data_IF_000937359079
#
_entry.id   IF_000937359079
#
_cell.length_a   1.000
_cell.length_b   1.000
_cell.length_c   1.000
_cell.angle_alpha   90.00
_cell.angle_beta   90.00
_cell.angle_gamma   90.00
#
_symmetry.space_group_name_H-M   'P 1'
#
loop_
_entity.id
_entity.type
_entity.pdbx_description
1 polymer ?
#
# COMPACT_ATOMS: atom_id res chain seq x y z
N UNK A 1 -7.42 29.31 -7.96
CA UNK A 1 -7.96 28.48 -8.11
C UNK A 1 -8.42 27.98 -6.97
N UNK A 2 -9.93 28.05 -7.34
CA UNK A 2 -10.92 26.89 -5.72
C UNK A 2 -10.81 25.19 -6.46
N UNK A 3 -10.30 24.12 -5.92
CA UNK A 3 -10.57 23.11 -5.98
C UNK A 3 -11.83 22.96 -5.89
N UNK A 4 -12.94 22.29 -6.19
CA UNK A 4 -14.20 21.86 -6.27
C UNK A 4 -14.20 20.66 -5.14
N UNK A 5 -15.00 21.02 -4.31
CA UNK A 5 -15.78 19.48 -3.41
C UNK A 5 -15.71 18.76 -4.24
N UNK A 6 -14.70 17.50 -3.79
CA UNK A 6 -15.32 15.95 -3.99
C UNK A 6 -16.97 15.41 -4.43
N UNK A 7 -17.41 15.83 -3.13
CA UNK A 7 -18.86 15.62 -3.25
C UNK A 7 -19.72 16.49 -4.16
N UNK A 8 -19.37 17.58 -4.20
CA UNK A 8 -20.07 18.35 -5.05
C UNK A 8 -20.27 18.54 -6.62
N UNK A 9 -19.09 17.93 -7.10
CA UNK A 9 -18.63 16.64 -8.50
C UNK A 9 -19.86 15.68 -8.28
N UNK A 10 -19.76 15.03 -7.42
CA UNK A 10 -20.60 13.52 -7.30
C UNK A 10 -21.72 13.98 -7.30
N UNK A 11 -22.34 14.87 -6.51
CA UNK A 11 -23.61 15.44 -6.53
C UNK A 11 -24.19 16.15 -7.95
N UNK A 12 -23.27 16.58 -9.03
CA UNK A 12 -23.41 17.16 -9.90
C UNK A 12 -23.18 16.37 -11.37
N UNK A 13 -22.83 15.06 -10.72
CA UNK A 13 -22.57 13.40 -12.23
C UNK A 13 -24.13 13.42 -11.95
N UNK A 14 -24.96 13.41 -10.76
CA UNK A 14 -26.40 12.39 -10.78
C UNK A 14 -27.10 13.20 -11.95
N UNK A 15 -26.58 13.89 -13.14
CA UNK A 15 -27.41 14.62 -14.62
C UNK A 15 -27.06 14.16 -15.76
N UNK A 16 -26.26 12.45 -15.60
CA UNK A 16 -26.11 11.95 -16.66
C UNK A 16 -24.94 11.57 -17.29
N UNK A 17 -24.32 12.76 -18.18
CA UNK A 17 -23.34 12.33 -18.59
C UNK A 17 -22.03 12.23 -17.96
N UNK A 18 -21.87 12.61 -16.68
CA UNK A 18 -20.50 12.41 -15.86
C UNK A 18 -20.31 11.17 -15.22
N UNK A 19 -21.44 10.21 -15.13
CA UNK A 19 -21.47 9.02 -14.75
C UNK A 19 -20.39 8.05 -15.60
N UNK A 20 -20.81 7.83 -16.73
CA UNK A 20 -20.20 7.44 -18.18
C UNK A 20 -19.11 7.66 -17.76
N UNK A 21 -18.73 8.59 -17.99
CA UNK A 21 -16.69 9.44 -18.29
C UNK A 21 -16.06 9.00 -16.46
N UNK A 22 -16.84 8.57 -15.50
CA UNK A 22 -16.34 8.01 -14.39
C UNK A 22 -16.17 6.38 -14.54
N UNK A 23 -17.13 5.81 -15.29
CA UNK A 23 -17.34 4.51 -15.60
C UNK A 23 -16.10 4.03 -16.16
N UNK A 24 -15.89 4.66 -17.60
CA UNK A 24 -15.06 4.47 -18.83
C UNK A 24 -13.37 5.21 -17.92
N UNK A 25 -13.40 5.20 -16.85
CA UNK A 25 -11.93 5.74 -16.45
C UNK A 25 -11.01 4.17 -16.45
N UNK A 26 -9.95 4.48 -16.92
CA UNK A 26 -9.28 3.08 -17.53
C UNK A 26 -8.23 2.87 -15.77
N UNK A 27 -8.39 2.11 -15.54
CA UNK A 27 -7.50 1.84 -14.27
C UNK A 27 -6.44 1.54 -14.90
N UNK A 28 -5.45 2.53 -13.83
CA UNK A 28 -3.74 2.14 -14.00
C UNK A 28 -3.43 1.21 -13.38
N UNK A 29 -3.80 1.09 -12.60
CA UNK A 29 -3.24 -0.60 -12.08
C UNK A 29 -4.12 -1.89 -12.05
N UNK A 30 -3.26 -2.44 -12.44
CA UNK A 30 -4.64 -3.43 -12.86
C UNK A 30 -3.96 -4.93 -12.86
N UNK A 31 -4.37 -6.01 -12.28
CA UNK A 31 -3.67 -7.12 -12.18
C UNK A 31 -3.50 -7.60 -13.63
N UNK A 32 -2.28 -8.41 -14.14
CA UNK A 32 -2.03 -9.14 -14.91
C UNK A 32 -3.03 -10.17 -15.35
N UNK A 33 -2.94 -10.59 -16.55
CA UNK A 33 -3.77 -11.67 -17.34
C UNK A 33 -3.20 -13.08 -16.44
N UNK A 34 -2.12 -13.36 -16.38
CA UNK A 34 -1.44 -14.34 -15.73
C UNK A 34 -0.75 -14.28 -14.61
N UNK A 35 -1.59 -13.81 -13.33
CA UNK A 35 -0.85 -13.66 -12.37
C UNK A 35 0.32 -14.76 -11.52
N UNK A 36 1.17 -14.41 -11.18
CA UNK A 36 2.31 -15.25 -10.81
C UNK A 36 2.53 -15.46 -9.47
N UNK A 37 2.94 -16.54 -8.53
CA UNK A 37 3.18 -16.55 -7.69
C UNK A 37 4.62 -17.46 -6.92
N UNK A 38 5.22 -16.78 -5.82
CA UNK A 38 6.63 -17.52 -5.63
C UNK A 38 6.11 -18.48 -5.08
N UNK A 39 7.05 -20.08 -5.91
CA UNK A 39 7.10 -21.01 -4.93
C UNK A 39 7.57 -21.33 -3.25
N UNK A 40 7.95 -19.99 -2.94
CA UNK A 40 8.51 -19.88 -1.07
C UNK A 40 8.22 -18.23 -0.91
N UNK A 41 7.32 -17.92 -0.01
CA UNK A 41 7.40 -16.59 0.45
C UNK A 41 8.56 -16.40 1.24
N UNK A 42 9.30 -15.75 0.95
CA UNK A 42 11.21 -15.35 1.95
C UNK A 42 11.20 -14.50 2.37
N UNK A 43 10.22 -13.24 1.56
CA UNK A 43 10.50 -11.67 2.30
C UNK A 43 11.47 -11.23 1.61
N UNK A 44 12.44 -11.50 0.35
CA UNK A 44 13.18 -11.20 -0.23
C UNK A 44 12.73 -10.02 -1.04
N UNK A 45 12.91 -8.31 -1.09
CA UNK A 45 13.06 -7.55 -1.57
C UNK A 45 14.24 -6.98 -2.37
N UNK A 46 13.61 -6.57 -3.69
CA UNK A 46 15.29 -6.26 -4.46
C UNK A 46 14.36 -4.68 -5.24
N UNK A 47 14.82 -3.69 -5.41
CA UNK A 47 14.80 -2.47 -6.09
C UNK A 47 15.92 -2.51 -7.64
N UNK A 48 15.64 -2.69 -8.55
CA UNK A 48 16.33 -2.78 -10.08
C UNK A 48 16.60 -1.31 -10.86
N UNK A 49 17.50 -0.49 -10.58
CA UNK A 49 17.07 0.95 -11.29
C UNK A 49 15.66 1.49 -11.27
N UNK A 50 15.04 1.49 -10.32
CA UNK A 50 14.01 2.16 -10.00
C UNK A 50 13.84 3.45 -10.32
N UNK A 51 13.36 4.13 -11.05
CA UNK A 51 12.85 5.36 -11.22
C UNK A 51 11.10 5.53 -11.42
N UNK A 52 10.87 6.94 -10.78
CA UNK A 52 9.49 6.94 -10.64
C UNK A 52 9.29 8.51 -10.81
N UNK A 53 8.42 8.88 -11.52
CA UNK A 53 7.82 10.61 -11.71
C UNK A 53 6.36 10.53 -11.63
N UNK A 54 5.43 11.30 -11.26
CA UNK A 54 4.18 11.60 -11.14
C UNK A 54 3.72 11.95 -12.30
N UNK A 55 2.57 11.60 -12.67
CA UNK A 55 1.67 11.73 -13.77
C UNK A 55 1.85 13.48 -14.03
N UNK A 56 1.10 14.09 -13.32
CA UNK A 56 1.01 15.32 -13.05
C UNK A 56 2.24 16.50 -13.18
N UNK A 57 3.22 15.67 -12.95
CA UNK A 57 4.51 16.71 -13.01
C UNK A 57 5.05 16.60 -14.16
N UNK A 58 5.60 17.86 -14.42
CA UNK A 58 6.43 17.91 -15.68
C UNK A 58 8.00 18.17 -15.36
N UNK A 59 8.50 17.54 -13.98
CA UNK A 59 9.63 18.15 -13.69
C UNK A 59 10.49 16.83 -13.22
N UNK A 60 11.70 17.00 -12.78
CA UNK A 60 12.84 16.21 -12.58
C UNK A 60 11.79 14.75 -11.84
N UNK A 61 12.73 13.42 -11.69
CA UNK A 61 12.10 11.98 -11.16
C UNK A 61 12.37 12.18 -10.37
N UNK A 62 11.06 11.44 -9.18
CA UNK A 62 10.95 11.91 -8.08
C UNK A 62 12.24 10.75 -6.92
N UNK A 63 12.02 9.79 -7.70
CA UNK A 63 13.15 8.93 -7.54
C UNK A 63 14.22 8.63 -9.05
N UNK A 64 15.41 8.58 -8.89
CA UNK A 64 15.93 8.44 -9.95
C UNK A 64 17.15 7.48 -10.03
N UNK A 65 17.18 6.05 -10.91
CA UNK A 65 17.87 5.04 -10.81
C UNK A 65 18.48 4.23 -9.25
N UNK A 66 17.13 4.15 -8.66
CA UNK A 66 17.72 3.54 -7.31
C UNK A 66 17.34 2.00 -7.15
N UNK A 67 18.80 1.78 -6.72
CA UNK A 67 18.81 0.31 -6.88
C UNK A 67 19.46 -0.70 -5.48
N UNK A 68 19.34 -1.49 -4.56
CA UNK A 68 19.09 -2.23 -3.43
C UNK A 68 18.41 -3.25 -3.38
N UNK A 69 19.10 -4.28 -2.11
CA UNK A 69 18.26 -5.41 -2.03
C UNK A 69 17.97 -5.50 -0.44
N UNK A 70 16.95 -5.91 0.14
CA UNK A 70 16.91 -6.10 1.29
C UNK A 70 16.80 -7.95 1.59
N UNK A 71 17.70 -8.57 2.26
CA UNK A 71 17.79 -10.29 2.28
C UNK A 71 16.43 -10.26 3.08
N UNK A 72 15.79 -11.59 3.43
CA UNK A 72 14.74 -11.94 4.33
C UNK A 72 15.40 -12.20 5.63
N UNK A 73 14.45 -11.60 7.06
CA UNK A 73 15.15 -10.49 8.05
C UNK A 73 15.97 -9.64 8.19
N UNK A 74 16.52 -8.96 7.25
CA UNK A 74 16.73 -7.74 7.24
C UNK A 74 16.29 -6.52 7.52
N UNK A 75 16.59 -5.37 8.44
CA UNK A 75 16.69 -4.44 8.22
C UNK A 75 17.13 -3.16 7.26
N UNK A 76 16.10 -2.42 6.57
CA UNK A 76 16.57 -1.36 5.90
C UNK A 76 16.16 -0.24 6.23
N UNK A 77 17.28 0.89 6.85
CA UNK A 77 17.33 2.11 6.93
C UNK A 77 16.92 3.48 5.59
N UNK A 78 16.04 3.61 5.50
CA UNK A 78 15.43 4.77 4.32
C UNK A 78 15.68 6.11 5.14
N UNK A 79 17.00 6.84 4.90
CA UNK A 79 17.14 8.33 5.56
C UNK A 79 17.06 9.43 4.34
N UNK A 80 16.79 10.24 4.95
CA UNK A 80 17.05 11.77 3.42
C UNK A 80 15.64 12.76 4.17
N UNK A 81 15.70 13.76 4.00
CA UNK A 81 15.19 15.08 4.07
C UNK A 81 13.78 15.00 3.89
N UNK A 82 12.72 16.15 4.28
CA UNK A 82 11.68 16.06 3.93
C UNK A 82 11.13 16.08 2.33
N UNK A 83 10.28 15.64 1.72
CA UNK A 83 10.81 15.53 0.12
C UNK A 83 11.29 14.75 -0.70
N UNK A 84 12.13 13.99 0.19
CA UNK A 84 13.24 13.06 -0.79
C UNK A 84 12.69 11.99 -1.95
N UNK A 85 11.20 11.93 -1.50
CA UNK A 85 10.82 10.56 -2.26
C UNK A 85 10.81 9.20 -1.28
N UNK A 86 11.15 9.13 0.01
CA UNK A 86 11.00 8.12 0.93
C UNK A 86 9.95 7.35 0.95
N UNK A 87 8.53 8.25 1.05
CA UNK A 87 6.87 7.45 1.20
C UNK A 87 6.83 7.10 -0.19
N UNK A 88 7.16 7.52 -0.83
CA UNK A 88 7.03 7.48 -2.67
C UNK A 88 7.70 6.10 -2.92
N UNK A 89 8.79 5.80 -2.55
CA UNK A 89 9.84 4.49 -2.48
C UNK A 89 8.88 3.44 -1.66
N UNK A 90 8.74 3.28 -0.80
CA UNK A 90 7.58 2.53 -0.12
C UNK A 90 6.57 2.39 -0.53
N UNK A 91 5.57 3.23 -0.88
CA UNK A 91 4.72 3.32 -1.81
C UNK A 91 4.47 2.64 -3.02
N UNK A 92 5.64 2.30 -3.61
CA UNK A 92 5.58 1.95 -4.73
C UNK A 92 5.85 0.49 -4.82
N UNK A 93 6.33 -0.61 -3.40
CA UNK A 93 6.74 -1.86 -2.90
C UNK A 93 5.24 -2.23 -3.10
N UNK A 94 3.84 -2.07 -2.74
CA UNK A 94 2.66 -2.61 -2.05
C UNK A 94 2.09 -1.88 -3.76
N UNK A 95 2.72 -1.61 -4.65
CA UNK A 95 1.91 -1.21 -6.07
C UNK A 95 1.07 -0.46 -6.09
N UNK A 96 1.00 0.83 -4.87
CA UNK A 96 0.10 1.63 -5.08
C UNK A 96 0.58 2.87 -6.11
N UNK A 97 1.44 2.66 -6.94
CA UNK A 97 2.24 2.90 -7.84
C UNK A 97 3.07 2.10 -8.93
N UNK A 98 2.74 2.17 -10.09
CA UNK A 98 3.99 1.69 -11.11
C UNK A 98 5.40 2.24 -11.30
N UNK A 99 6.44 1.60 -11.31
CA UNK A 99 7.63 2.40 -11.29
C UNK A 99 7.80 2.93 -12.60
N UNK A 100 7.97 4.10 -12.84
CA UNK A 100 8.38 4.76 -14.64
C UNK A 100 9.40 3.72 -15.17
N UNK A 101 10.47 3.68 -14.63
CA UNK A 101 11.71 2.68 -15.18
C UNK A 101 11.95 2.05 -14.41
N UNK A 102 13.15 0.54 -14.66
CA UNK A 102 13.59 -0.47 -13.75
C UNK A 102 12.06 -1.13 -13.27
N UNK A 103 12.57 -1.71 -12.07
CA UNK A 103 11.83 -2.90 -11.36
C UNK A 103 11.78 -2.98 -10.44
N UNK A 104 10.75 -4.04 -9.01
CA UNK A 104 10.64 -4.02 -8.12
C UNK A 104 10.24 -5.43 -7.49
N UNK A 105 10.99 -6.39 -7.26
CA UNK A 105 11.03 -8.01 -7.47
C UNK A 105 10.79 -8.45 -5.20
N UNK A 106 9.96 -8.70 -5.34
CA UNK A 106 9.56 -9.67 -3.97
C UNK A 106 9.52 -11.24 -4.76
N UNK A 107 10.42 -11.83 -3.78
CA UNK A 107 10.61 -13.48 -4.05
C UNK A 107 11.32 -13.27 -5.31
N UNK A 108 12.04 -12.63 -6.19
CA UNK A 108 12.02 -12.83 -7.28
C UNK A 108 11.18 -12.66 -8.59
N UNK A 109 10.00 -12.24 -8.39
CA UNK A 109 9.11 -11.92 -8.87
C UNK A 109 8.43 -10.20 -9.00
N UNK A 110 8.86 -9.58 -10.47
CA UNK A 110 8.05 -8.52 -10.14
C UNK A 110 6.99 -7.82 -9.70
N UNK A 111 6.39 -7.34 -9.09
CA UNK A 111 5.56 -6.52 -8.36
C UNK A 111 4.52 -6.68 -9.30
N UNK A 112 4.68 -6.13 -10.54
CA UNK A 112 3.81 -5.88 -11.57
C UNK A 112 3.04 -7.44 -12.00
N UNK A 113 3.57 -8.85 -11.71
CA UNK A 113 3.03 -9.78 -12.00
C UNK A 113 2.44 -10.36 -11.07
N UNK A 114 2.65 -10.24 -9.89
CA UNK A 114 1.32 -10.45 -9.04
C UNK A 114 -0.11 -10.25 -9.33
N UNK A 115 -0.64 -10.73 -8.92
CA UNK A 115 -2.06 -10.29 -8.24
C UNK A 115 -2.08 -9.64 -7.33
N UNK A 116 -2.39 -8.29 -7.50
CA UNK A 116 -2.73 -7.04 -6.46
C UNK A 116 -3.09 -7.06 -5.26
N UNK A 117 -3.99 -8.24 -4.97
CA UNK A 117 -4.42 -8.97 -3.38
C UNK A 117 -3.22 -9.70 -3.12
N UNK A 118 -2.85 -10.60 -3.60
CA UNK A 118 -2.01 -11.29 -3.28
C UNK A 118 -0.47 -10.84 -2.78
N UNK A 119 0.06 -10.13 -3.92
CA UNK A 119 0.83 -9.00 -3.18
C UNK A 119 0.88 -8.57 -1.86
N UNK A 120 -0.44 -7.70 -1.79
CA UNK A 120 -0.48 -6.81 -0.71
C UNK A 120 -0.91 -7.42 0.69
N UNK A 121 -0.98 -8.82 0.22
CA UNK A 121 -0.96 -9.81 1.68
C UNK A 121 -0.08 -9.83 2.17
N UNK A 122 1.34 -10.16 1.37
CA UNK A 122 2.73 -10.07 1.87
C UNK A 122 3.48 -8.54 1.99
N UNK A 123 2.95 -7.95 2.23
CA UNK A 123 3.50 -6.13 2.36
C UNK A 123 1.96 -5.60 3.13
N UNK A 124 3.03 -5.66 4.28
CA UNK A 124 2.24 -4.68 5.09
C UNK A 124 2.74 -2.74 5.23
N UNK A 125 2.00 -2.17 5.67
CA UNK A 125 2.58 -1.08 5.67
C UNK A 125 2.25 -0.41 7.18
N UNK A 126 2.81 0.55 7.62
CA UNK A 126 2.49 0.95 9.05
C UNK A 126 2.46 2.39 8.28
N UNK A 127 1.54 3.37 8.25
CA UNK A 127 1.90 4.86 8.29
C UNK A 127 1.81 5.68 9.24
N UNK A 128 2.37 6.91 8.75
CA UNK A 128 3.10 7.89 9.85
C UNK A 128 1.88 8.40 10.48
N UNK A 129 0.85 8.61 10.20
CA UNK A 129 -0.23 8.63 10.62
C UNK A 129 -1.01 7.92 10.73
N UNK A 130 -1.47 7.47 12.16
CA UNK A 130 -2.70 6.67 12.04
C UNK A 130 -4.19 6.97 12.24
N UNK A 131 -4.85 6.10 10.92
CA UNK A 131 -6.47 6.41 11.26
C UNK A 131 -7.42 5.31 11.87
N UNK A 132 -7.87 5.57 13.03
CA UNK A 132 -8.57 4.54 13.66
C UNK A 132 -9.96 4.76 12.23
N UNK A 133 -10.72 3.77 12.09
CA UNK A 133 -12.45 3.52 11.60
C UNK A 133 -12.78 3.61 12.85
N UNK A 134 -13.99 4.43 12.47
CA UNK A 134 -15.25 3.75 13.68
C UNK A 134 -15.93 2.33 13.70
N UNK A 135 -15.62 2.27 14.98
CA UNK A 135 -16.00 0.32 15.92
C UNK A 135 -14.70 0.79 16.66
N UNK A 136 -14.79 -0.68 17.35
CA UNK A 136 -14.15 -1.54 18.15
C UNK A 136 -12.66 -1.59 17.15
N UNK A 137 -12.18 -1.99 19.02
CA UNK A 137 -10.68 -2.06 18.30
C UNK A 137 -10.27 -3.82 17.59
N UNK A 138 -11.07 -4.60 18.26
CA UNK A 138 -11.31 -5.62 17.60
C UNK A 138 -11.47 -5.53 15.88
N UNK A 139 -12.42 -4.58 15.37
CA UNK A 139 -12.86 -4.27 14.06
C UNK A 139 -11.78 -3.53 13.40
N UNK A 140 -11.17 -3.33 13.84
CA UNK A 140 -9.81 -2.15 13.48
C UNK A 140 -8.96 -3.52 12.99
N UNK A 141 -8.88 -4.52 14.25
CA UNK A 141 -7.47 -5.17 13.68
C UNK A 141 -7.86 -6.58 12.69
N UNK A 142 -9.22 -6.54 12.48
CA UNK A 142 -10.06 -7.41 11.73
C UNK A 142 -10.05 -6.98 10.45
N UNK A 143 -9.47 -5.79 9.70
CA UNK A 143 -9.37 -5.29 8.89
C UNK A 143 -8.71 -5.69 7.63
N UNK A 144 -7.59 -6.59 8.49
CA UNK A 144 -6.78 -7.49 7.99
C UNK A 144 -7.07 -8.47 7.42
N UNK A 145 -7.85 -9.26 8.21
CA UNK A 145 -8.24 -10.45 8.00
C UNK A 145 -10.07 -10.55 8.48
N UNK A 146 -10.71 -10.45 7.66
CA UNK A 146 -11.94 -10.20 8.09
C UNK A 146 -12.65 -11.78 8.77
N UNK A 147 -12.34 -12.43 8.35
CA UNK A 147 -12.68 -14.06 9.36
C UNK A 147 -12.11 -14.18 10.28
N UNK A 148 -10.51 -13.30 10.65
CA UNK A 148 -10.06 -13.75 12.01
C UNK A 148 -10.85 -14.17 13.09
N UNK A 149 -10.07 -15.16 13.87
CA UNK A 149 -11.01 -15.16 15.22
C UNK A 149 -10.28 -14.47 16.18
N UNK A 150 -11.11 -14.51 16.96
CA UNK A 150 -10.65 -13.69 18.73
C UNK A 150 -9.31 -14.18 19.03
N UNK A 151 -8.81 -15.57 18.79
CA UNK A 151 -7.70 -15.84 19.37
C UNK A 151 -6.35 -15.34 18.69
N UNK A 152 -6.79 -15.17 17.20
CA UNK A 152 -5.92 -14.46 15.92
C UNK A 152 -6.08 -13.15 16.21
N UNK A 153 -7.04 -12.45 16.30
CA UNK A 153 -6.75 -10.95 16.71
C UNK A 153 -6.14 -10.78 17.97
N UNK A 154 -6.37 -11.42 18.87
CA UNK A 154 -5.58 -11.47 20.25
C UNK A 154 -3.93 -11.50 19.64
N UNK A 155 -3.77 -12.61 19.31
CA UNK A 155 -2.13 -12.81 18.75
C UNK A 155 -1.46 -11.92 18.05
N UNK A 156 -2.29 -11.27 17.06
CA UNK A 156 -2.17 -10.11 16.48
C UNK A 156 -1.63 -9.38 17.56
N UNK A 157 -2.31 -8.56 18.60
CA UNK A 157 -2.25 -7.65 19.03
C UNK A 157 -0.62 -7.97 20.34
N UNK A 158 -1.06 -8.94 20.65
CA UNK A 158 0.52 -9.40 21.22
C UNK A 158 1.90 -8.97 20.58
N UNK A 159 1.84 -9.63 19.23
CA UNK A 159 2.78 -9.55 18.56
C UNK A 159 3.20 -7.83 18.42
N UNK A 160 2.22 -7.05 17.91
CA UNK A 160 2.05 -5.82 17.67
C UNK A 160 2.75 -4.90 19.78
N UNK A 161 2.90 -5.81 20.49
CA UNK A 161 2.74 -5.06 21.73
C UNK A 161 1.26 -3.83 22.07
N UNK A 162 0.44 -4.33 21.55
CA UNK A 162 -1.04 -3.23 21.80
C UNK A 162 -1.63 -4.30 22.90
N UNK A 163 -1.51 -5.73 23.17
CA UNK A 163 -2.01 -6.10 24.18
C UNK A 163 -2.56 -5.55 25.74
N UNK A 164 -2.07 -5.97 26.16
CA UNK A 164 -1.23 -5.25 27.36
C UNK A 164 -1.89 -3.32 27.86
N UNK A 165 -1.71 -2.50 26.73
CA UNK A 165 -2.21 -1.59 26.78
C UNK A 165 -4.35 -1.39 26.59
N UNK A 166 -4.51 -2.39 25.49
CA UNK A 166 -5.71 -2.55 25.34
C UNK A 166 -6.74 -3.05 26.33
N UNK A 167 -6.21 -4.08 27.24
CA UNK A 167 -6.52 -4.44 28.26
C UNK A 167 -7.10 -4.18 29.79
N UNK A 168 -6.03 -2.65 29.52
CA UNK A 168 -6.22 -1.32 30.46
C UNK A 168 -7.05 -0.88 30.17
N UNK A 169 -7.92 -0.84 28.95
CA UNK A 169 -9.31 -0.02 28.61
C UNK A 169 -10.66 -0.39 29.11
N UNK A 170 -11.48 0.11 29.36
CA UNK A 170 -12.72 0.07 30.10
C UNK A 170 -13.15 -1.35 28.94
N UNK A 171 -13.47 -1.19 27.87
CA UNK A 171 -13.98 -1.67 27.10
C UNK A 171 -13.07 -3.00 26.43
N UNK A 172 -11.49 -2.72 26.42
CA UNK A 172 -10.99 -3.75 25.90
C UNK A 172 -11.12 -3.50 24.93
N UNK A 173 -11.34 -4.77 23.86
CA UNK A 173 -11.39 -5.23 22.44
C UNK A 173 -12.44 -4.93 21.79
#
# INVERSE_FOLDING_TARGET
EKRKDPIEEIRQAQEGDDLEEILDTVVDIADPKEPKQPARAEGRVEYRHVSYRYKLGSGDPVLDDISFTAEPGQTVGILGETGSGKSTLVNLLPRLYDVTDGQILVDGIDVRDYAIHDLRKRVAVVLQETILFSGTIRENIKWGKPDATDEEIIAAAKAAQAHDFIMELPDQY
#
